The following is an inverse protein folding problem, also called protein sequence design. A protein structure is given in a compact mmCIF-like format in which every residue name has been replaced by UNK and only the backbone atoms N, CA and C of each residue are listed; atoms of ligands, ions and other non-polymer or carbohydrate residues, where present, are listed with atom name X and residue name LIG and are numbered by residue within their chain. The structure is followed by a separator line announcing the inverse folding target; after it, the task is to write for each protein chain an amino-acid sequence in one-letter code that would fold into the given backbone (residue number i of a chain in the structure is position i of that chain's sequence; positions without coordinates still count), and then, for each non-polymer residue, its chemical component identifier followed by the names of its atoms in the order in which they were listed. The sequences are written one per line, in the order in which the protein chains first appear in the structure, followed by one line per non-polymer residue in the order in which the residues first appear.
data_IF_990877880635
#
_entry.id   IF_990877880635
#
_cell.length_a   1.000
_cell.length_b   1.000
_cell.length_c   1.000
_cell.angle_alpha   90.00
_cell.angle_beta   90.00
_cell.angle_gamma   90.00
#
_symmetry.space_group_name_H-M   'P 1'
#
loop_
_entity.id
_entity.type
_entity.pdbx_description
1 polymer ?
#
# COMPACT_ATOMS: atom_id res chain seq x y z
N UNK A 1 -14.46 -3.28 -10.08
CA UNK A 1 -14.52 -3.33 -8.57
C UNK A 1 -12.61 -3.37 -8.60
N UNK A 2 -12.03 -2.41 -8.11
CA UNK A 2 -10.37 -2.00 -7.66
C UNK A 2 -10.24 -2.87 -7.23
N UNK A 3 -8.25 -3.51 -7.23
CA UNK A 3 -7.82 -4.31 -6.14
C UNK A 3 -7.74 -4.02 -4.93
N UNK A 4 -8.11 -3.11 -4.21
CA UNK A 4 -7.78 -3.10 -3.14
C UNK A 4 -9.21 -3.93 -2.81
N UNK A 5 -10.45 -3.66 -3.42
CA UNK A 5 -11.27 -4.72 -2.97
C UNK A 5 -11.02 -6.12 -2.93
N UNK A 6 -10.39 -6.67 -3.82
CA UNK A 6 -10.09 -7.88 -4.50
C UNK A 6 -9.45 -8.44 -3.37
N UNK A 7 -8.15 -7.18 -2.96
CA UNK A 7 -7.52 -7.86 -1.99
C UNK A 7 -7.81 -8.16 -0.56
N UNK A 8 -8.81 -7.41 -0.19
CA UNK A 8 -9.58 -7.12 0.99
C UNK A 8 -10.38 -8.19 1.55
N UNK A 9 -11.13 -9.05 0.30
CA UNK A 9 -11.55 -10.48 0.25
C UNK A 9 -10.88 -11.58 -0.02
N UNK A 10 -9.29 -11.52 0.21
CA UNK A 10 -8.44 -12.44 -0.15
C UNK A 10 -8.22 -12.77 1.68
N UNK A 11 -7.42 -11.49 1.96
CA UNK A 11 -6.78 -11.79 3.52
C UNK A 11 -7.23 -12.13 4.59
N UNK A 12 -6.66 -12.63 5.38
CA UNK A 12 -7.21 -12.99 6.72
C UNK A 12 -7.62 -11.70 7.50
N UNK A 13 -8.92 -11.80 8.74
CA UNK A 13 -8.95 -10.87 9.43
C UNK A 13 -8.06 -9.89 9.94
N UNK A 14 -6.58 -10.44 10.30
CA UNK A 14 -5.79 -9.46 11.28
C UNK A 14 -5.06 -8.78 9.94
N UNK A 15 -5.12 -9.25 8.91
CA UNK A 15 -4.37 -8.42 7.69
C UNK A 15 -5.34 -7.39 6.73
N UNK A 16 -7.01 -7.58 7.32
CA UNK A 16 -7.62 -6.79 6.76
C UNK A 16 -7.42 -5.82 7.45
N UNK A 17 -7.13 -6.10 8.73
CA UNK A 17 -7.57 -4.42 10.13
C UNK A 17 -6.20 -3.52 9.57
N UNK A 18 -4.96 -4.41 9.50
CA UNK A 18 -3.61 -3.61 9.00
C UNK A 18 -3.94 -3.15 7.81
N UNK A 19 -4.24 -3.17 7.08
CA UNK A 19 -4.77 -3.03 5.90
C UNK A 19 -5.48 -1.46 5.54
N UNK A 20 -6.53 -1.73 6.42
CA UNK A 20 -7.60 -0.74 6.57
C UNK A 20 -7.21 0.17 7.44
N UNK A 21 -6.01 0.19 8.22
CA UNK A 21 -6.04 1.30 9.00
C UNK A 21 -4.97 1.77 8.21
N UNK A 22 -3.86 1.58 7.86
CA UNK A 22 -2.43 1.49 6.82
C UNK A 22 -3.42 2.32 5.86
N UNK A 23 -3.89 2.12 5.16
CA UNK A 23 -5.13 3.07 4.23
C UNK A 23 -5.41 4.15 4.79
N UNK A 24 -6.38 4.43 5.81
CA UNK A 24 -6.77 5.57 6.68
C UNK A 24 -5.50 6.27 6.80
N UNK A 25 -4.54 5.87 7.84
CA UNK A 25 -3.32 6.73 8.10
C UNK A 25 -2.82 7.50 6.67
N UNK A 26 -3.14 6.81 5.61
CA UNK A 26 -2.47 6.66 4.27
C UNK A 26 -3.12 8.58 4.02
N UNK A 27 -4.53 8.36 3.90
CA UNK A 27 -5.82 9.04 3.47
C UNK A 27 -5.81 10.18 4.14
N UNK A 28 -5.34 10.16 5.43
CA UNK A 28 -5.07 11.51 6.13
C UNK A 28 -3.96 12.20 6.52
N UNK A 29 -2.99 11.42 5.62
CA UNK A 29 -1.94 12.19 5.12
C UNK A 29 -0.80 11.98 6.83
N UNK A 30 -0.94 10.81 7.74
CA UNK A 30 -0.33 10.87 8.58
C UNK A 30 0.39 9.50 8.24
N UNK A 31 1.41 10.35 8.12
CA UNK A 31 2.55 9.12 7.38
C UNK A 31 4.11 9.13 8.72
N UNK A 32 3.63 9.37 9.76
CA UNK A 32 4.55 9.36 11.08
C UNK A 32 4.95 7.83 11.30
N UNK A 33 5.90 7.48 11.75
CA UNK A 33 6.09 6.27 11.69
C UNK A 33 6.18 4.97 10.77
N UNK A 34 5.33 5.61 9.49
CA UNK A 34 5.64 5.17 8.22
C UNK A 34 6.97 5.12 7.37
N UNK A 35 7.65 3.88 6.56
CA UNK A 35 8.32 4.43 6.47
C UNK A 35 8.36 4.10 4.66
N UNK A 36 8.63 5.43 3.74
CA UNK A 36 7.90 5.67 2.72
C UNK A 36 9.17 6.46 2.26
N UNK A 37 9.46 5.64 1.33
CA UNK A 37 10.51 6.15 0.16
C UNK A 37 10.15 6.14 -1.17
N UNK A 38 11.27 6.97 -1.70
CA UNK A 38 10.60 7.14 -3.28
C UNK A 38 11.55 6.75 -3.77
N UNK A 39 10.47 5.73 -5.42
CA UNK A 39 11.18 4.91 -5.55
C UNK A 39 12.21 5.61 -7.34
N UNK A 40 13.34 5.47 -7.25
CA UNK A 40 14.32 5.97 -8.30
C UNK A 40 13.86 6.39 -9.79
N UNK A 41 13.75 7.75 -10.17
CA UNK A 41 13.65 7.97 -11.40
C UNK A 41 12.28 8.24 -11.05
N UNK A 42 11.25 8.28 -10.68
CA UNK A 42 9.79 8.69 -10.89
C UNK A 42 9.50 9.06 -9.83
N UNK A 43 7.90 9.30 -10.02
CA UNK A 43 7.51 10.32 -8.84
C UNK A 43 6.55 9.47 -8.17
N UNK A 44 7.11 8.42 -8.21
CA UNK A 44 6.39 6.95 -7.13
C UNK A 44 6.79 6.84 -6.33
N UNK A 45 6.24 6.32 -4.76
CA UNK A 45 6.93 5.85 -3.31
C UNK A 45 6.27 4.63 -2.80
N UNK A 46 7.15 4.01 -2.43
CA UNK A 46 6.74 2.91 -2.24
C UNK A 46 7.20 2.48 -0.27
N UNK A 47 5.99 2.05 0.11
CA UNK A 47 5.72 1.01 1.76
C UNK A 47 5.41 0.27 1.80
N UNK A 48 5.74 -0.52 2.85
CA UNK A 48 6.00 -1.63 3.06
C UNK A 48 5.41 -1.69 5.03
N UNK A 49 4.10 -2.20 4.87
CA UNK A 49 3.23 -2.66 5.99
C UNK A 49 2.61 -3.61 6.82
N UNK A 50 3.33 -4.28 7.61
CA UNK A 50 2.45 -6.03 7.83
C UNK A 50 2.85 -6.90 6.63
N UNK A 51 1.82 -7.20 5.62
CA UNK A 51 2.23 -8.35 5.06
C UNK A 51 2.18 -7.70 3.71
N UNK A 52 1.76 -6.34 3.60
CA UNK A 52 1.51 -5.21 2.43
C UNK A 52 2.64 -4.20 2.10
N UNK A 53 2.75 -4.28 0.48
CA UNK A 53 3.74 -3.22 -0.03
C UNK A 53 2.90 -2.48 -1.13
N UNK A 54 2.92 -1.24 -0.87
CA UNK A 54 2.29 0.25 -1.14
C UNK A 54 2.65 0.85 -2.25
N UNK A 55 2.17 0.76 -3.64
CA UNK A 55 2.73 2.12 -4.13
C UNK A 55 1.70 2.93 -4.21
N UNK A 56 2.30 4.56 -4.19
CA UNK A 56 1.54 5.60 -3.95
C UNK A 56 2.12 6.88 -4.65
N UNK A 57 1.70 7.83 -4.87
CA UNK A 57 2.05 8.90 -5.12
C UNK A 57 1.64 10.44 -4.52
N UNK A 58 2.19 11.49 -5.00
CA UNK A 58 1.55 12.98 -4.18
C UNK A 58 0.99 13.26 -5.30
N UNK A 59 -0.35 14.12 -5.17
CA UNK A 59 -1.43 14.82 -5.42
C UNK A 59 -1.66 15.91 -5.25
N UNK A 60 -1.37 17.15 -5.66
CA UNK A 60 -2.04 18.07 -4.84
C UNK A 60 -1.38 18.17 -3.10
N UNK A 61 -0.39 17.76 -2.83
CA UNK A 61 -0.23 17.70 -1.28
C UNK A 61 -1.15 16.59 -0.72
N UNK A 62 -1.86 15.75 -1.48
CA UNK A 62 -2.27 14.54 -0.59
C UNK A 62 -2.12 12.90 -1.25
N UNK A 63 -1.96 12.06 -0.64
CA UNK A 63 -0.94 10.59 -1.14
C UNK A 63 -1.98 10.31 -1.89
N UNK A 64 -2.24 9.36 -2.97
CA UNK A 64 -3.16 8.67 -3.65
C UNK A 64 -2.26 7.64 -3.93
N UNK A 65 -2.87 6.13 -3.18
CA UNK A 65 -2.87 4.81 -3.40
C UNK A 65 -2.84 4.33 -4.41
N UNK A 66 -1.58 4.19 -5.42
CA UNK A 66 -1.73 3.49 -6.72
C UNK A 66 -2.04 1.61 -6.74
N UNK A 67 -1.31 1.24 -6.15
CA UNK A 67 -1.29 -0.55 -6.02
C UNK A 67 -1.00 -0.69 -4.49
N UNK A 68 -2.11 -1.86 -4.26
CA UNK A 68 -1.59 -2.56 -2.98
C UNK A 68 -1.24 -4.27 -3.27
N UNK A 69 -0.59 -5.03 -3.02
CA UNK A 69 -0.34 -6.31 -3.24
C UNK A 69 0.67 -7.06 -1.74
N UNK A 70 0.03 -8.34 -1.65
CA UNK A 70 0.70 -8.61 -0.42
C UNK A 70 1.75 -9.24 -0.74
N UNK A 71 2.99 -9.29 0.58
CA UNK A 71 4.29 -8.78 0.39
C UNK A 71 5.04 -10.67 0.02
N UNK A 72 3.82 -11.64 0.71
CA UNK A 72 4.42 -12.65 0.28
C UNK A 72 4.03 -13.57 -0.87
N UNK A 73 3.18 -12.97 -1.51
CA UNK A 73 2.81 -13.21 -2.98
C UNK A 73 3.71 -13.59 -3.80
N UNK A 74 3.59 -14.84 -4.43
CA UNK A 74 4.84 -15.66 -5.08
C UNK A 74 4.52 -14.09 -6.53
N UNK A 75 3.99 -13.60 -6.87
CA UNK A 75 3.94 -12.40 -7.82
C UNK A 75 5.31 -12.22 -8.19
N UNK A 76 6.37 -12.35 -7.74
CA UNK A 76 7.83 -11.98 -8.06
C UNK A 76 8.26 -13.21 -8.74
N UNK A 77 7.68 -14.09 -8.92
CA UNK A 77 8.23 -14.87 -9.57
C UNK A 77 7.79 -15.35 -10.86
N UNK A 78 7.74 -15.02 -11.58
CA UNK A 78 7.90 -14.95 -13.25
C UNK A 78 7.35 -13.58 -13.98
N UNK A 79 7.93 -13.05 -13.33
CA UNK A 79 8.27 -11.31 -13.06
C UNK A 79 9.72 -11.30 -13.79
#
# INVERSE_FOLDING_TARGET
MNDIEKLLRRVSPHDKIVLVETLRLLRQGETFGLRIEKVSGSDFYKMRKGNFRFVLHYENGAIVVDTVKLRNEKTYRGI
#
